data_IF_147023258239
#
_entry.id   IF_147023258239
#
_cell.length_a   1.000
_cell.length_b   1.000
_cell.length_c   1.000
_cell.angle_alpha   90.00
_cell.angle_beta   90.00
_cell.angle_gamma   90.00
#
_symmetry.space_group_name_H-M   'P 1'
#
loop_
_entity.id
_entity.type
_entity.pdbx_description
1 polymer ?
#
# COMPACT_ATOMS: atom_id res chain seq x y z
N UNK A 1 16.49 -8.71 -13.29
CA UNK A 1 15.51 -7.26 -14.15
C UNK A 1 14.44 -8.37 -14.17
N UNK A 2 13.30 -8.04 -13.07
CA UNK A 2 11.90 -7.98 -13.35
C UNK A 2 11.11 -7.00 -12.55
N UNK A 3 10.28 -6.20 -13.77
CA UNK A 3 9.73 -4.80 -13.05
C UNK A 3 8.36 -5.33 -13.37
N UNK A 4 7.40 -4.70 -12.16
CA UNK A 4 5.95 -4.76 -12.50
C UNK A 4 5.83 -3.60 -13.26
N UNK A 5 4.17 -3.77 -13.66
CA UNK A 5 4.15 -2.47 -14.82
C UNK A 5 2.69 -1.97 -14.45
N UNK A 6 2.95 -0.47 -13.62
CA UNK A 6 1.89 0.35 -13.28
C UNK A 6 1.44 1.31 -14.29
N UNK A 7 0.12 1.51 -13.87
CA UNK A 7 -0.69 1.85 -14.81
C UNK A 7 -1.29 3.94 -13.93
N UNK A 8 -0.91 4.63 -14.35
CA UNK A 8 -1.23 6.13 -14.19
C UNK A 8 -1.37 6.78 -15.10
N UNK A 9 -3.42 7.38 -15.10
CA UNK A 9 -3.72 7.90 -15.90
C UNK A 9 -3.92 7.40 -17.42
N UNK A 10 -3.88 6.10 -17.55
CA UNK A 10 -3.33 5.67 -18.90
C UNK A 10 -1.90 5.20 -19.80
N UNK A 11 -1.58 5.93 -18.66
CA UNK A 11 0.15 5.51 -19.18
C UNK A 11 0.88 4.60 -18.07
N UNK A 12 1.42 3.56 -18.92
CA UNK A 12 2.51 2.41 -18.15
C UNK A 12 3.13 2.71 -17.84
N UNK A 13 4.11 2.39 -16.29
CA UNK A 13 5.46 2.50 -15.81
C UNK A 13 5.74 1.37 -15.39
N UNK A 14 6.76 1.45 -15.52
CA UNK A 14 8.08 0.25 -14.80
C UNK A 14 8.05 0.96 -13.56
N UNK A 15 7.60 -0.22 -12.27
CA UNK A 15 7.58 -0.23 -10.81
C UNK A 15 9.31 -1.38 -10.66
N UNK A 16 10.28 -0.24 -10.41
CA UNK A 16 11.36 -1.27 -9.78
C UNK A 16 11.71 -1.26 -8.59
N UNK A 17 11.60 -2.34 -7.90
CA UNK A 17 12.15 -2.39 -6.68
C UNK A 17 12.43 -3.88 -6.45
N UNK A 18 13.13 -4.23 -4.95
CA UNK A 18 13.55 -5.58 -4.74
C UNK A 18 12.46 -6.43 -4.98
N UNK A 19 13.17 -7.94 -5.35
CA UNK A 19 12.30 -8.67 -5.80
C UNK A 19 11.09 -9.13 -4.68
N UNK A 20 11.77 -9.39 -3.69
CA UNK A 20 10.55 -9.59 -2.51
C UNK A 20 9.81 -8.88 -2.34
N UNK A 21 9.90 -7.54 -2.34
CA UNK A 21 9.01 -6.06 -2.94
C UNK A 21 7.44 -6.35 -3.84
N UNK A 22 8.20 -6.76 -4.86
CA UNK A 22 7.84 -7.09 -6.29
C UNK A 22 6.48 -8.09 -6.04
N UNK A 23 7.22 -9.19 -5.29
CA UNK A 23 6.30 -10.54 -5.22
C UNK A 23 5.18 -10.19 -4.11
N UNK A 24 5.99 -9.17 -2.98
CA UNK A 24 4.98 -8.60 -2.46
C UNK A 24 3.73 -8.16 -2.84
N UNK A 25 3.62 -7.00 -3.61
CA UNK A 25 2.75 -6.17 -3.82
C UNK A 25 1.82 -6.72 -5.10
N UNK A 26 2.70 -7.43 -5.57
CA UNK A 26 1.93 -8.69 -6.67
C UNK A 26 0.86 -9.12 -6.04
N UNK A 27 1.43 -10.28 -4.87
CA UNK A 27 0.43 -10.71 -4.17
C UNK A 27 -0.56 -10.27 -3.18
N UNK A 28 -0.66 -8.73 -3.07
CA UNK A 28 -1.20 -8.17 -2.11
C UNK A 28 -1.93 -7.08 -2.44
N UNK A 29 -1.80 -6.20 -3.33
CA UNK A 29 -2.36 -4.66 -3.64
C UNK A 29 -3.57 -4.57 -4.17
N UNK A 30 -4.37 -5.61 -4.55
CA UNK A 30 -5.49 -5.82 -4.98
C UNK A 30 -6.47 -6.28 -4.25
N UNK A 31 -6.08 -6.60 -2.63
CA UNK A 31 -6.62 -7.27 -1.61
C UNK A 31 -7.46 -6.03 -1.07
N UNK A 32 -8.80 -6.31 -0.58
CA UNK A 32 -9.38 -5.37 0.31
C UNK A 32 -8.26 -4.71 1.11
N UNK A 33 -8.75 -3.21 1.56
CA UNK A 33 -7.59 -2.44 2.38
C UNK A 33 -7.30 -3.18 3.92
N UNK A 34 -7.86 -3.28 4.46
CA UNK A 34 -7.59 -4.00 5.87
C UNK A 34 -6.40 -5.10 5.92
N UNK A 35 -7.38 -6.02 4.36
CA UNK A 35 -6.49 -7.25 4.70
C UNK A 35 -4.87 -7.03 4.09
N UNK A 36 -5.08 -5.90 3.22
CA UNK A 36 -3.26 -5.30 2.73
C UNK A 36 -2.99 -4.49 3.47
N UNK A 37 -3.32 -3.65 4.38
CA UNK A 37 -2.99 -3.12 5.31
C UNK A 37 -2.54 -3.74 6.38
N UNK A 38 -2.82 -4.99 6.97
CA UNK A 38 -2.54 -6.01 7.73
C UNK A 38 -1.15 -6.65 7.44
N UNK A 39 -1.45 -7.12 6.19
CA UNK A 39 0.12 -8.21 5.80
C UNK A 39 1.32 -6.87 5.37
N UNK A 40 0.51 -5.55 4.84
CA UNK A 40 2.27 -4.67 5.24
C UNK A 40 2.75 -4.54 5.97
N UNK A 41 1.72 -3.95 6.87
CA UNK A 41 2.28 -3.58 8.50
C UNK A 41 2.74 -4.75 9.75
N UNK A 42 2.27 -5.83 9.19
CA UNK A 42 3.06 -6.89 9.68
C UNK A 42 4.29 -7.65 9.63
N UNK A 43 4.83 -7.21 8.42
CA UNK A 43 5.61 -7.51 7.62
C UNK A 43 6.72 -6.89 8.28
N UNK A 44 7.43 -7.85 9.27
CA UNK A 44 8.93 -7.80 10.04
C UNK A 44 10.37 -7.33 9.32
N UNK A 45 10.03 -8.10 7.61
CA UNK A 45 11.22 -8.20 6.91
C UNK A 45 11.04 -6.42 6.36
N UNK A 46 9.94 -5.96 5.77
CA UNK A 46 9.88 -4.49 5.92
C UNK A 46 10.42 -3.36 6.98
N UNK A 47 10.00 -3.93 7.62
CA UNK A 47 9.62 -2.73 9.06
C UNK A 47 10.56 -2.50 10.38
N UNK A 48 11.47 -3.99 10.33
CA UNK A 48 11.93 -4.61 11.36
C UNK A 48 11.38 -5.00 12.93
N UNK A 49 9.94 -4.64 12.27
CA UNK A 49 9.08 -4.99 13.23
C UNK A 49 7.59 -5.20 13.26
N UNK A 50 6.73 -6.05 14.05
CA UNK A 50 4.96 -6.02 13.36
C UNK A 50 4.61 -4.40 13.59
N UNK A 51 4.39 -4.23 13.11
CA UNK A 51 3.40 -2.11 12.96
C UNK A 51 2.32 -2.41 13.47
N UNK A 52 1.51 -3.98 13.34
CA UNK A 52 0.38 -3.97 13.66
C UNK A 52 -0.06 -3.66 15.51
N UNK A 53 1.17 -3.66 15.65
CA UNK A 53 1.10 -3.75 17.13
C UNK A 53 0.96 -2.08 17.93
N UNK A 54 1.23 -1.16 17.21
CA UNK A 54 1.37 0.88 17.23
C UNK A 54 -0.17 0.82 17.58
N UNK A 55 -0.80 1.11 18.82
CA UNK A 55 -2.53 1.07 18.82
C UNK A 55 -2.64 2.53 18.38
N UNK A 56 -3.82 1.98 16.73
CA UNK A 56 -4.87 2.86 16.51
C UNK A 56 -3.44 3.08 14.80
N UNK A 57 -2.88 2.91 14.55
CA UNK A 57 -1.95 2.82 13.38
C UNK A 57 -1.99 2.08 12.01
N UNK A 58 -2.80 0.78 12.02
CA UNK A 58 -3.84 -0.26 10.97
C UNK A 58 -4.86 0.49 10.65
N UNK A 59 -5.42 1.26 11.94
CA UNK A 59 -7.18 2.05 11.38
C UNK A 59 -6.94 3.24 10.53
N UNK A 60 -5.93 3.88 10.98
CA UNK A 60 -5.97 5.05 10.79
C UNK A 60 -5.46 5.02 9.02
N UNK A 61 -4.15 3.82 9.07
CA UNK A 61 -3.45 3.84 7.40
C UNK A 61 -4.80 3.01 6.26
N UNK A 62 -5.38 2.41 7.32
CA UNK A 62 -6.74 1.36 6.44
C UNK A 62 -8.16 2.98 5.91
N UNK A 63 -8.09 3.76 6.57
CA UNK A 63 -8.89 4.60 6.82
C UNK A 63 -8.07 5.92 5.26
N UNK A 64 -6.80 5.80 5.57
CA UNK A 64 -6.12 6.85 4.35
C UNK A 64 -6.57 5.69 3.25
N UNK A 65 -6.26 4.96 3.18
CA UNK A 65 -5.55 4.12 2.23
C UNK A 65 -7.59 3.94 1.66
N UNK A 66 -8.19 3.68 1.99
CA UNK A 66 -9.56 3.63 1.95
C UNK A 66 -10.07 4.89 1.07
N UNK A 67 -10.09 6.12 1.58
CA UNK A 67 -9.76 7.51 1.00
C UNK A 67 -9.11 7.63 -0.18
N UNK A 68 -7.68 7.36 -0.62
CA UNK A 68 -6.86 7.16 -1.62
C UNK A 68 -7.93 6.38 -2.72
N UNK A 69 -8.40 5.25 -2.61
CA UNK A 69 -8.93 4.81 -3.34
C UNK A 69 -10.32 4.69 -3.87
N UNK A 70 -11.37 5.25 -3.27
CA UNK A 70 -12.10 5.99 -3.15
C UNK A 70 -12.18 7.65 -3.78
N UNK A 71 -11.34 8.41 -3.14
CA UNK A 71 -11.11 10.03 -3.80
C UNK A 71 -10.41 9.82 -4.77
N UNK A 72 -9.46 9.10 -5.31
CA UNK A 72 -8.05 9.92 -5.14
C UNK A 72 -7.01 10.45 -4.57
N UNK A 73 -6.13 10.28 -4.90
CA UNK A 73 -4.78 10.88 -4.06
C UNK A 73 -4.82 12.08 -3.50
N UNK A 74 -5.70 13.18 -4.24
CA UNK A 74 -5.43 14.47 -4.39
C UNK A 74 -6.31 14.45 -3.34
N UNK A 75 -7.52 14.22 -3.56
CA UNK A 75 -9.02 14.77 -2.63
C UNK A 75 -8.64 14.01 -1.08
N UNK A 76 -8.15 13.24 -0.83
CA UNK A 76 -7.65 12.11 -0.23
C UNK A 76 -7.13 13.34 1.15
N UNK A 77 -5.84 13.86 0.27
CA UNK A 77 -4.99 15.20 1.51
C UNK A 77 -6.03 15.97 1.79
N UNK A 78 -6.97 17.01 0.59
CA UNK A 78 -7.83 17.68 1.44
C UNK A 78 -8.66 17.48 1.94
N UNK A 79 -9.09 16.12 2.21
CA UNK A 79 -10.05 15.49 3.06
C UNK A 79 -9.66 15.67 4.52
N UNK A 80 -8.09 15.06 4.57
CA UNK A 80 -7.53 14.53 6.02
C UNK A 80 -6.27 15.82 6.78
N UNK A 81 -6.24 16.87 5.28
CA UNK A 81 -5.10 18.23 5.86
C UNK A 81 -6.12 19.27 5.69
#
# INVERSE_FOLDING_TARGET
>A
DKALIGHRNGQEYNIMDDMAVLEFFAANSSKPSAEFVNAYLSNENFHGQDLTKVAGLSDAVTAYLEDIRTLGMRKAIEKNF
#
